data_IF_597214035191
#
_entry.id   IF_597214035191
#
_cell.length_a   1.000
_cell.length_b   1.000
_cell.length_c   1.000
_cell.angle_alpha   90.00
_cell.angle_beta   90.00
_cell.angle_gamma   90.00
#
_symmetry.space_group_name_H-M   'P 1'
#
loop_
_entity.id
_entity.type
_entity.pdbx_description
1 polymer ?
#
# COMPACT_ATOMS: atom_id res chain seq x y z
N UNK A 1 35.49 6.26 -27.18
CA UNK A 1 34.46 6.21 -27.80
C UNK A 1 33.90 4.94 -26.88
N UNK A 2 32.54 5.69 -25.55
CA UNK A 2 32.55 4.81 -24.39
C UNK A 2 31.04 4.01 -25.27
N UNK A 3 30.69 3.02 -24.77
CA UNK A 3 29.30 2.02 -25.05
C UNK A 3 29.19 1.89 -23.78
N UNK A 4 27.67 2.13 -24.12
CA UNK A 4 26.81 1.87 -22.56
C UNK A 4 26.27 0.75 -22.30
N UNK A 5 27.04 0.71 -20.68
CA UNK A 5 26.57 -0.50 -20.09
C UNK A 5 24.89 -0.50 -20.05
N UNK A 6 24.76 -1.64 -20.91
CA UNK A 6 22.48 -1.58 -20.64
C UNK A 6 22.85 -2.59 -18.97
N UNK A 7 22.15 -2.04 -18.33
CA UNK A 7 21.84 -2.69 -16.71
C UNK A 7 20.38 -3.40 -16.88
N UNK A 8 20.29 -4.50 -17.13
CA UNK A 8 19.30 -5.38 -17.26
C UNK A 8 18.36 -5.26 -16.01
N UNK A 9 17.32 -4.95 -15.47
CA UNK A 9 16.22 -5.28 -14.62
C UNK A 9 16.92 -5.45 -13.05
N UNK A 10 16.59 -4.15 -12.13
CA UNK A 10 16.70 -4.04 -10.71
C UNK A 10 15.84 -4.59 -10.00
N UNK A 11 15.61 -6.12 -9.71
CA UNK A 11 15.20 -6.74 -8.89
C UNK A 11 14.73 -6.33 -7.54
N UNK A 12 13.06 -6.48 -7.40
CA UNK A 12 12.28 -6.84 -6.44
C UNK A 12 12.13 -5.61 -5.21
N UNK A 13 11.02 -5.51 -3.94
CA UNK A 13 10.34 -4.40 -3.38
C UNK A 13 9.29 -4.32 -1.85
N UNK A 14 10.14 -4.71 -0.69
CA UNK A 14 9.54 -4.94 0.47
C UNK A 14 8.97 -3.29 0.42
N UNK A 15 7.66 -3.41 0.87
CA UNK A 15 6.72 -2.08 1.64
C UNK A 15 6.61 -2.15 2.86
N UNK A 16 7.17 -1.46 3.88
CA UNK A 16 7.15 -1.54 5.24
C UNK A 16 7.96 -2.90 6.23
N UNK A 17 8.76 -2.24 6.85
CA UNK A 17 8.73 -3.56 8.22
C UNK A 17 9.38 -2.88 9.64
N UNK A 18 8.97 -4.26 10.49
CA UNK A 18 9.96 -4.25 11.05
C UNK A 18 10.01 -5.46 11.68
N UNK A 19 10.87 -6.33 11.75
CA UNK A 19 11.15 -8.02 12.17
C UNK A 19 11.77 -8.36 13.15
N UNK A 20 10.95 -8.53 14.16
CA UNK A 20 10.85 -9.66 15.34
C UNK A 20 11.27 -8.81 16.60
N UNK A 21 11.00 -9.14 17.84
CA UNK A 21 10.54 -8.12 18.84
C UNK A 21 11.94 -8.20 19.47
N UNK A 22 12.21 -6.96 19.54
CA UNK A 22 13.48 -6.06 20.79
C UNK A 22 12.71 -6.14 22.16
N UNK A 23 13.45 -6.06 22.76
CA UNK A 23 13.02 -5.98 24.29
C UNK A 23 12.58 -5.01 24.84
N UNK A 24 11.33 -5.05 25.31
CA UNK A 24 10.78 -3.68 25.87
C UNK A 24 10.54 -2.69 25.23
N UNK A 25 10.65 -1.55 24.27
CA UNK A 25 10.13 -0.95 23.46
C UNK A 25 8.61 -0.89 22.60
N UNK A 26 7.78 -1.07 23.52
CA UNK A 26 6.22 -0.73 22.84
C UNK A 26 6.36 0.88 22.94
N UNK A 27 6.63 1.16 21.65
CA UNK A 27 5.35 2.46 20.74
C UNK A 27 4.22 2.34 20.94
N UNK A 28 4.07 3.44 22.20
CA UNK A 28 2.79 3.38 22.69
C UNK A 28 1.48 3.67 21.29
N UNK A 29 1.94 4.65 20.55
CA UNK A 29 1.49 4.96 19.38
C UNK A 29 1.43 3.85 17.98
N UNK A 30 1.89 2.75 17.96
CA UNK A 30 1.70 1.61 17.44
C UNK A 30 0.61 0.85 17.68
N UNK A 31 -0.64 0.86 17.31
CA UNK A 31 -2.19 -0.38 17.69
C UNK A 31 -1.11 -1.71 16.85
N UNK A 32 -1.33 -1.77 15.89
CA UNK A 32 -0.82 -3.36 15.98
C UNK A 32 -0.17 -3.18 14.41
N UNK A 33 0.45 -4.62 14.47
CA UNK A 33 1.69 -4.65 12.92
C UNK A 33 1.05 -6.31 12.48
N UNK A 34 1.27 -6.04 11.07
CA UNK A 34 0.77 -7.64 10.35
C UNK A 34 2.33 -7.87 9.93
N UNK A 35 2.25 -8.93 9.06
CA UNK A 35 2.97 -9.54 8.09
C UNK A 35 2.81 -10.49 7.14
N UNK A 36 2.92 -9.81 5.94
CA UNK A 36 2.57 -10.71 4.67
C UNK A 36 3.63 -10.99 4.04
N UNK A 37 3.56 -11.79 3.26
CA UNK A 37 4.74 -12.76 2.48
C UNK A 37 4.18 -12.09 1.19
N UNK A 38 4.07 -11.05 0.15
CA UNK A 38 3.47 -10.68 -1.32
C UNK A 38 3.89 -11.54 -2.33
N UNK A 39 3.08 -11.73 -3.21
CA UNK A 39 2.54 -12.45 -4.75
C UNK A 39 2.22 -11.37 -5.38
N UNK A 40 3.29 -11.65 -6.52
CA UNK A 40 2.48 -11.12 -8.02
C UNK A 40 1.02 -11.68 -8.55
N UNK A 41 -0.21 -10.63 -8.60
CA UNK A 41 -1.72 -11.47 -9.62
C UNK A 41 -1.09 -12.27 -10.34
N UNK A 42 -0.43 -11.88 -11.34
CA UNK A 42 0.18 -13.18 -12.39
C UNK A 42 1.02 -14.11 -12.09
N UNK A 43 0.77 -15.55 -12.23
CA UNK A 43 1.04 -16.64 -12.13
C UNK A 43 2.44 -16.43 -11.73
N UNK A 44 2.68 -15.76 -13.63
CA UNK A 44 4.19 -16.17 -14.22
C UNK A 44 5.18 -15.34 -13.14
N UNK A 45 4.95 -14.64 -12.65
CA UNK A 45 5.77 -13.88 -12.25
C UNK A 45 6.00 -13.65 -10.57
N UNK A 46 7.28 -14.82 -10.71
CA UNK A 46 7.98 -15.14 -8.93
C UNK A 46 8.26 -13.84 -8.88
N UNK A 47 8.61 -13.91 -7.34
CA UNK A 47 9.31 -12.98 -6.94
C UNK A 47 10.40 -13.61 -6.45
N UNK A 48 11.72 -13.59 -6.82
CA UNK A 48 12.92 -13.70 -6.43
C UNK A 48 13.91 -12.84 -6.58
N UNK A 49 13.95 -12.38 -4.97
CA UNK A 49 13.72 -13.07 -4.04
C UNK A 49 12.52 -12.42 -3.25
N UNK A 50 12.10 -13.43 -2.43
CA UNK A 50 10.87 -13.09 -1.67
C UNK A 50 10.46 -11.68 -1.06
N UNK A 51 9.16 -11.18 -1.68
CA UNK A 51 9.05 -9.30 -1.31
C UNK A 51 8.20 -9.48 0.60
N UNK A 52 8.33 -8.98 1.43
CA UNK A 52 7.47 -9.11 2.26
C UNK A 52 6.78 -7.43 2.56
N UNK A 53 5.84 -7.38 3.02
CA UNK A 53 4.97 -6.52 3.77
C UNK A 53 4.74 -6.35 4.88
N UNK A 54 5.34 -5.53 5.98
CA UNK A 54 4.79 -5.12 7.39
C UNK A 54 4.04 -4.13 7.30
N UNK A 55 2.83 -4.37 7.71
CA UNK A 55 1.85 -3.46 8.07
C UNK A 55 1.76 -2.72 9.24
N UNK A 56 2.00 -1.47 9.69
CA UNK A 56 1.81 -1.01 11.29
C UNK A 56 0.80 -0.03 11.15
N UNK A 57 -0.49 -0.27 12.13
CA UNK A 57 -1.17 0.57 12.46
C UNK A 57 -1.05 1.96 13.14
N UNK A 58 -1.21 3.09 13.09
CA UNK A 58 -0.84 4.16 13.69
C UNK A 58 -1.77 4.99 14.42
N UNK A 59 -1.76 4.64 15.62
CA UNK A 59 -2.83 5.76 16.26
C UNK A 59 -2.56 7.12 15.78
N UNK A 60 -1.52 7.91 15.76
CA UNK A 60 -1.23 9.02 15.61
C UNK A 60 -0.02 9.01 14.92
N UNK A 61 0.34 9.91 14.13
CA UNK A 61 1.27 10.02 12.65
C UNK A 61 2.75 11.12 13.98
N UNK A 62 2.22 12.11 14.31
CA UNK A 62 2.72 12.55 15.20
C UNK A 62 3.84 11.85 15.91
N UNK A 63 3.64 10.09 16.58
CA UNK A 63 4.58 9.46 17.09
C UNK A 63 5.75 9.64 16.41
N UNK A 64 6.27 9.46 15.01
CA UNK A 64 7.19 9.36 14.28
C UNK A 64 8.03 10.22 14.41
N UNK A 65 7.46 11.46 15.17
CA UNK A 65 8.97 12.63 15.57
C UNK A 65 8.80 12.94 17.04
N UNK A 66 8.82 11.27 17.86
CA UNK A 66 8.54 11.10 19.08
C UNK A 66 10.31 10.86 19.51
N UNK A 67 11.04 11.36 20.44
CA UNK A 67 12.05 10.75 20.65
C UNK A 67 12.01 9.01 20.66
N UNK A 68 11.26 8.08 21.34
CA UNK A 68 11.41 6.46 21.17
C UNK A 68 11.01 6.31 19.88
N UNK A 69 10.41 6.77 18.78
CA UNK A 69 10.78 6.19 17.50
C UNK A 69 12.01 6.45 17.10
N UNK A 70 12.30 7.69 17.20
CA UNK A 70 13.93 8.09 16.00
C UNK A 70 14.82 7.37 16.79
N UNK A 71 14.98 7.39 18.17
CA UNK A 71 16.17 6.36 19.05
C UNK A 71 16.24 5.29 18.17
N UNK A 72 15.09 4.46 17.51
CA UNK A 72 15.08 3.34 16.63
C UNK A 72 16.18 3.22 15.90
N UNK A 73 16.73 4.14 15.64
CA UNK A 73 17.83 4.33 14.66
C UNK A 73 19.28 4.63 15.22
N UNK A 74 19.29 5.53 16.22
CA UNK A 74 20.27 6.09 16.99
C UNK A 74 21.11 4.77 17.73
N UNK A 75 19.92 3.65 18.15
CA UNK A 75 20.07 2.86 19.23
C UNK A 75 20.35 1.22 18.69
N UNK A 76 20.63 0.78 17.27
CA UNK A 76 20.62 -0.31 16.97
C UNK A 76 21.42 -0.89 17.69
N UNK A 77 21.11 -2.26 17.46
CA UNK A 77 21.60 -3.44 18.08
C UNK A 77 22.77 -3.25 16.71
N UNK A 78 24.31 -4.85 16.94
CA UNK A 78 24.70 -5.15 16.16
C UNK A 78 23.92 -6.14 15.20
N UNK A 79 22.92 -6.61 15.22
CA UNK A 79 22.34 -7.82 14.75
C UNK A 79 21.48 -7.03 13.75
N UNK A 80 20.81 -5.57 14.25
CA UNK A 80 19.94 -5.25 13.39
C UNK A 80 21.10 -4.03 12.38
N UNK A 81 21.75 -3.87 12.60
CA UNK A 81 22.86 -2.92 11.51
C UNK A 81 23.25 -3.82 10.35
N UNK A 82 23.86 -4.97 11.31
CA UNK A 82 24.01 -6.12 9.86
C UNK A 82 23.16 -6.64 9.27
N UNK A 83 21.33 -6.45 9.31
CA UNK A 83 20.60 -7.07 8.40
C UNK A 83 20.17 -5.32 7.87
N UNK A 84 20.16 -4.58 8.33
CA UNK A 84 19.61 -3.24 7.35
C UNK A 84 21.26 -2.93 6.49
N UNK A 85 22.21 -3.21 6.53
CA UNK A 85 23.81 -2.69 5.64
C UNK A 85 23.88 -3.84 4.70
N UNK A 86 23.68 -4.81 5.11
CA UNK A 86 24.52 -6.42 4.39
C UNK A 86 23.36 -6.86 4.05
N UNK A 87 22.55 -7.26 4.74
CA UNK A 87 21.56 -8.11 4.09
C UNK A 87 19.84 -7.89 3.60
N UNK A 88 19.70 -6.81 3.74
CA UNK A 88 18.25 -6.08 2.89
C UNK A 88 19.23 -5.36 1.54
N UNK A 89 18.45 -6.22 0.50
CA UNK A 89 18.45 -5.47 -0.61
C UNK A 89 18.44 -4.43 -1.01
N UNK A 90 16.64 -3.69 0.02
CA UNK A 90 16.18 -2.58 -0.21
C UNK A 90 15.12 -2.92 0.75
N UNK A 91 14.26 -1.47 1.43
CA UNK A 91 13.55 -1.25 2.24
C UNK A 91 12.50 -0.44 1.75
N UNK A 92 11.48 -0.24 1.46
CA UNK A 92 10.52 1.21 0.58
C UNK A 92 9.93 1.59 2.02
N UNK A 93 10.24 2.41 2.33
CA UNK A 93 9.51 2.98 3.23
C UNK A 93 8.73 4.35 2.92
N UNK A 94 7.10 4.60 3.74
CA UNK A 94 6.03 5.32 3.21
C UNK A 94 5.02 5.39 4.76
N UNK A 95 4.85 6.27 4.72
CA UNK A 95 3.49 6.34 5.53
C UNK A 95 2.60 6.86 5.22
N UNK A 96 1.32 6.91 5.44
CA UNK A 96 0.09 6.78 4.74
C UNK A 96 -0.92 7.34 5.55
N UNK A 97 -1.99 8.29 5.48
CA UNK A 97 -2.90 8.95 6.28
C UNK A 97 -4.33 8.45 5.43
N UNK A 98 -4.85 7.73 6.60
CA UNK A 98 -6.77 7.18 5.63
C UNK A 98 -7.31 8.14 5.88
N UNK A 99 -7.67 7.81 4.02
CA UNK A 99 -8.67 8.97 3.48
C UNK A 99 -10.42 8.62 3.40
N UNK A 100 -10.48 7.01 3.80
CA UNK A 100 -11.69 6.41 3.90
C UNK A 100 -11.34 4.87 4.51
N UNK A 101 -12.37 4.74 5.24
CA UNK A 101 -12.67 3.28 5.43
C UNK A 101 -14.22 2.59 5.20
N UNK A 102 -14.16 1.32 4.73
CA UNK A 102 -15.46 0.91 3.97
C UNK A 102 -15.38 -1.04 4.32
N UNK A 103 -16.44 -1.12 4.99
CA UNK A 103 -16.74 -2.26 5.71
C UNK A 103 -16.58 -2.75 7.37
N UNK A 104 -15.90 -4.05 8.14
CA UNK A 104 -15.59 -3.88 9.06
C UNK A 104 -14.76 -4.45 9.39
N UNK A 105 -13.93 -3.86 10.63
CA UNK A 105 -12.70 -4.65 10.95
C UNK A 105 -12.69 -5.69 11.82
N UNK A 106 -12.37 -7.10 10.99
CA UNK A 106 -12.29 -8.56 11.87
C UNK A 106 -11.23 -9.09 12.71
N UNK A 107 -10.31 -8.13 12.71
CA UNK A 107 -8.53 -8.40 12.78
C UNK A 107 -7.97 -8.44 11.18
N UNK A 108 -6.85 -8.91 11.62
CA UNK A 108 -5.64 -8.98 10.39
C UNK A 108 -6.43 -9.78 9.75
N UNK A 109 -6.40 -9.78 8.06
CA UNK A 109 -7.19 -10.18 7.21
C UNK A 109 -6.25 -11.44 6.87
N UNK A 110 -6.32 -12.40 6.71
CA UNK A 110 -5.45 -14.02 5.92
C UNK A 110 -4.82 -13.24 4.76
N UNK A 111 -5.70 -12.20 3.77
CA UNK A 111 -5.11 -11.92 2.13
C UNK A 111 -5.71 -10.53 2.01
N UNK A 112 -4.43 -9.90 1.50
CA UNK A 112 -4.74 -8.24 1.30
C UNK A 112 -4.50 -8.24 -0.03
N UNK A 113 -5.10 -7.36 -0.79
CA UNK A 113 -4.81 -6.90 -2.41
C UNK A 113 -4.64 -5.23 -2.02
N UNK A 114 -3.52 -4.81 -2.63
CA UNK A 114 -3.12 -3.75 -2.42
C UNK A 114 -3.17 -2.68 -3.64
N UNK A 115 -3.69 -1.77 -4.11
CA UNK A 115 -3.28 -1.05 -5.37
C UNK A 115 -2.96 0.63 -5.06
N UNK A 116 -2.25 1.08 -5.77
CA UNK A 116 -1.40 2.33 -5.70
C UNK A 116 -1.66 3.02 -6.81
N UNK A 117 -1.84 4.23 -6.97
CA UNK A 117 -1.98 5.50 -7.71
C UNK A 117 -1.11 6.42 -7.79
N UNK A 118 -0.77 6.65 -8.33
CA UNK A 118 0.28 8.17 -8.33
C UNK A 118 -1.27 9.37 -9.02
N UNK A 119 -1.30 10.28 -8.89
CA UNK A 119 -2.82 10.86 -9.25
C UNK A 119 -1.83 12.73 -9.22
N UNK A 120 -1.99 13.10 -10.32
CA UNK A 120 -2.03 14.65 -10.69
C UNK A 120 -2.88 15.20 -9.29
N UNK A 121 -2.89 16.19 -8.20
CA UNK A 121 -3.10 16.93 -7.59
C UNK A 121 -4.82 17.50 -8.12
N UNK A 122 -4.76 17.94 -9.42
CA UNK A 122 -5.85 18.53 -10.07
C UNK A 122 -6.87 17.68 -10.38
N UNK A 123 -6.34 16.24 -10.03
CA UNK A 123 -7.86 15.32 -10.68
C UNK A 123 -8.04 14.37 -9.32
N UNK A 124 -7.61 14.83 -8.18
CA UNK A 124 -7.61 14.20 -6.92
C UNK A 124 -9.36 13.76 -6.37
N UNK A 125 -10.40 15.11 -7.11
CA UNK A 125 -11.46 15.20 -6.24
C UNK A 125 -11.82 13.86 -7.49
N UNK A 126 -11.69 13.94 -8.81
CA UNK A 126 -12.61 13.09 -9.50
C UNK A 126 -11.89 11.60 -9.32
N UNK A 127 -10.72 11.29 -8.87
CA UNK A 127 -10.39 10.29 -8.31
C UNK A 127 -11.07 9.30 -6.94
N UNK A 128 -11.26 10.50 -6.06
CA UNK A 128 -11.83 10.20 -4.77
C UNK A 128 -13.51 9.97 -4.88
N UNK A 129 -14.26 10.57 -6.52
CA UNK A 129 -15.68 9.95 -6.69
C UNK A 129 -15.54 8.80 -7.39
N UNK A 130 -14.43 8.71 -7.64
CA UNK A 130 -14.68 7.58 -8.97
C UNK A 130 -14.20 6.32 -8.07
N UNK A 131 -13.47 6.39 -7.07
CA UNK A 131 -13.42 5.33 -5.93
C UNK A 131 -14.86 5.18 -5.22
N UNK A 132 -15.23 6.14 -4.58
CA UNK A 132 -15.98 6.36 -3.08
C UNK A 132 -17.52 6.11 -4.04
N UNK A 133 -17.69 7.31 -4.67
CA UNK A 133 -19.07 7.80 -4.93
C UNK A 133 -20.28 6.16 -5.53
N UNK A 134 -20.93 5.67 -4.51
CA UNK A 134 -21.85 4.83 -4.95
C UNK A 134 -23.33 5.63 -5.22
N UNK A 135 -23.73 5.52 -6.72
CA UNK A 135 -24.64 6.25 -6.87
C UNK A 135 -25.83 5.16 -6.58
N UNK A 136 -26.51 5.60 -5.75
CA UNK A 136 -27.58 4.38 -5.24
C UNK A 136 -29.10 5.21 -6.26
N UNK A 137 -29.45 4.34 -7.21
CA UNK A 137 -30.34 4.50 -8.34
C UNK A 137 -31.37 5.87 -8.26
N UNK A 138 -30.61 6.56 -8.94
CA UNK A 138 -31.53 8.15 -8.79
C UNK A 138 -32.96 7.71 -9.81
N UNK A 139 -34.13 7.16 -9.36
CA UNK A 139 -35.59 7.27 -9.62
C UNK A 139 -35.97 8.82 -10.10
N UNK A 140 -35.54 9.33 -10.81
CA UNK A 140 -35.91 10.61 -11.13
C UNK A 140 -35.75 11.79 -12.25
N UNK A 141 -36.24 11.17 -13.54
CA UNK A 141 -36.19 12.46 -15.00
C UNK A 141 -34.69 12.93 -14.56
N UNK A 142 -33.62 12.32 -15.78
CA UNK A 142 -33.93 12.84 -17.08
C UNK A 142 -32.68 12.07 -17.45
N UNK A 143 -33.30 11.50 -18.86
CA UNK A 143 -32.66 10.70 -19.58
C UNK A 143 -31.52 11.44 -20.91
N UNK A 144 -30.34 10.67 -20.89
CA UNK A 144 -29.45 11.37 -21.80
C UNK A 144 -28.14 11.77 -21.06
N UNK A 145 -27.25 11.07 -21.38
CA UNK A 145 -25.38 11.80 -20.82
C UNK A 145 -25.22 11.38 -19.06
N UNK A 146 -25.42 10.15 -18.26
CA UNK A 146 -25.02 9.80 -17.38
C UNK A 146 -24.71 8.43 -16.70
N UNK A 147 -24.22 7.66 -18.26
CA UNK A 147 -23.86 5.99 -18.38
C UNK A 147 -22.27 6.21 -18.33
N UNK A 148 -21.44 7.19 -17.02
CA UNK A 148 -19.89 5.75 -16.89
C UNK A 148 -20.20 5.78 -15.73
N UNK A 149 -19.66 4.80 -15.12
CA UNK A 149 -19.85 3.83 -14.07
C UNK A 149 -18.52 3.76 -13.32
N UNK A 150 -18.64 4.95 -12.31
CA UNK A 150 -17.46 5.01 -11.29
C UNK A 150 -17.73 4.30 -9.94
N UNK A 151 -17.78 2.93 -9.60
CA UNK A 151 -17.32 2.44 -8.20
C UNK A 151 -16.68 1.36 -7.50
N UNK A 152 -15.40 1.85 -7.82
CA UNK A 152 -14.70 0.11 -7.40
C UNK A 152 -14.74 -0.58 -6.14
N UNK A 153 -14.72 0.64 -5.21
CA UNK A 153 -15.27 0.15 -4.12
C UNK A 153 -16.46 -0.96 -3.78
N UNK A 154 -17.83 0.26 -4.65
CA UNK A 154 -18.49 -1.13 -4.50
C UNK A 154 -18.63 -2.08 -5.69
N UNK A 155 -17.80 -2.34 -6.06
CA UNK A 155 -18.13 -3.68 -7.67
C UNK A 155 -16.76 -4.92 -6.47
N UNK A 156 -16.01 -4.03 -5.72
CA UNK A 156 -14.67 -4.76 -5.18
C UNK A 156 -15.52 -5.54 -4.01
N UNK A 157 -16.36 -4.60 -3.41
CA UNK A 157 -17.18 -5.02 -1.86
C UNK A 157 -18.39 -6.43 -2.67
N UNK A 158 -18.85 -6.67 -3.36
CA UNK A 158 -18.90 -7.31 -3.85
C UNK A 158 -18.60 -9.12 -4.20
N UNK A 159 -17.37 -9.12 -4.31
CA UNK A 159 -16.13 -10.17 -4.45
C UNK A 159 -16.33 -11.11 -3.03
N UNK A 160 -16.73 -12.45 -3.11
CA UNK A 160 -16.74 -13.40 -2.01
C UNK A 160 -15.45 -12.84 -1.19
N UNK A 161 -16.01 -13.29 0.23
CA UNK A 161 -14.49 -13.23 1.11
C UNK A 161 -14.40 -11.46 1.40
N UNK A 162 -14.67 -10.88 1.24
CA UNK A 162 -14.67 -8.92 0.51
C UNK A 162 -14.74 -8.93 2.62
N UNK A 163 -14.26 -8.17 3.45
CA UNK A 163 -13.89 -7.56 4.62
C UNK A 163 -14.17 -6.45 4.77
N UNK A 164 -13.25 -5.37 4.38
CA UNK A 164 -12.66 -3.95 4.35
C UNK A 164 -11.93 -3.97 2.92
N UNK A 165 -12.36 -2.24 3.25
CA UNK A 165 -11.85 -1.50 1.75
C UNK A 165 -11.14 -0.16 2.54
N UNK A 166 -10.01 0.20 2.53
CA UNK A 166 -8.71 1.15 3.33
C UNK A 166 -8.34 2.01 2.53
N UNK A 167 -7.95 3.25 2.47
CA UNK A 167 -7.77 4.17 1.17
C UNK A 167 -6.81 5.05 2.27
N UNK A 168 -5.82 5.69 1.74
CA UNK A 168 -4.97 5.92 2.11
C UNK A 168 -3.96 7.33 1.20
N UNK A 169 -3.34 7.99 1.62
CA UNK A 169 -2.91 9.18 0.74
C UNK A 169 -1.24 8.79 1.24
N UNK A 170 -0.32 9.05 0.88
CA UNK A 170 1.06 9.12 1.33
C UNK A 170 1.51 10.78 2.19
N UNK A 171 1.89 10.52 2.75
CA UNK A 171 2.40 11.71 3.94
C UNK A 171 4.04 11.65 3.85
N UNK A 172 4.66 10.54 3.66
CA UNK A 172 6.12 10.47 3.53
C UNK A 172 6.73 8.83 2.48
N UNK A 173 7.57 9.33 1.92
CA UNK A 173 8.04 8.09 0.72
C UNK A 173 9.44 8.15 1.35
N UNK A 174 10.10 7.15 1.48
CA UNK A 174 11.89 7.17 1.85
C UNK A 174 12.18 5.59 1.54
N UNK A 175 13.23 5.43 0.71
CA UNK A 175 13.85 4.61 -0.07
C UNK A 175 15.35 4.13 0.84
N UNK A 176 15.49 3.02 1.58
CA UNK A 176 16.68 2.47 1.70
C UNK A 176 17.63 1.15 0.86
N UNK A 177 18.39 1.58 0.00
CA UNK A 177 19.38 0.65 -0.84
C UNK A 177 20.14 0.01 0.23
N UNK A 178 20.42 -1.18 -0.56
CA UNK A 178 22.01 -1.73 -0.27
C UNK A 178 23.11 -0.64 0.37
N UNK A 179 23.47 -0.79 1.43
CA UNK A 179 24.85 -0.30 2.09
C UNK A 179 24.60 1.06 2.87
N UNK A 180 23.29 1.16 3.24
CA UNK A 180 23.04 1.82 4.05
C UNK A 180 22.68 3.42 3.69
N UNK A 181 23.07 3.54 2.40
CA UNK A 181 22.68 4.97 1.86
C UNK A 181 20.97 5.25 1.89
N UNK A 182 20.74 6.18 1.83
CA UNK A 182 19.09 7.03 1.41
C UNK A 182 19.46 6.80 0.12
N UNK A 183 18.76 6.51 -0.92
CA UNK A 183 18.76 7.01 -1.87
C UNK A 183 17.39 8.16 -2.00
N UNK A 184 17.73 8.96 -1.67
CA UNK A 184 16.34 10.33 -1.87
C UNK A 184 15.25 9.73 -3.27
N UNK A 185 14.14 9.51 -3.57
CA UNK A 185 13.45 8.89 -4.49
C UNK A 185 12.88 9.30 -5.46
N UNK A 186 12.72 8.33 -6.14
CA UNK A 186 11.87 8.78 -7.83
C UNK A 186 10.75 9.41 -6.82
N UNK A 187 10.81 10.52 -6.49
CA UNK A 187 9.84 11.62 -5.51
C UNK A 187 8.41 11.64 -6.29
N UNK A 188 7.30 11.62 -5.52
CA UNK A 188 6.42 11.84 -6.28
C UNK A 188 5.96 13.28 -6.95
N UNK A 189 5.80 13.00 -8.53
CA UNK A 189 5.97 13.96 -9.10
C UNK A 189 5.51 15.60 -8.44
N UNK A 190 6.21 16.91 -8.22
CA UNK A 190 5.61 17.82 -8.21
C UNK A 190 4.28 17.85 -9.02
N UNK A 191 2.90 18.67 -7.86
CA UNK A 191 1.66 18.31 -8.34
C UNK A 191 1.09 17.06 -8.85
N UNK A 192 1.31 16.33 -7.72
CA UNK A 192 0.86 14.28 -7.69
C UNK A 192 1.09 14.13 -6.35
N UNK A 193 -0.02 13.39 -5.87
CA UNK A 193 -0.11 12.67 -4.94
C UNK A 193 -0.54 11.36 -4.98
N UNK A 194 0.28 10.65 -4.08
CA UNK A 194 0.01 8.53 -4.28
C UNK A 194 -0.91 8.81 -3.14
N UNK A 195 -1.93 7.45 -3.63
CA UNK A 195 -2.40 7.15 -2.96
C UNK A 195 -2.38 5.43 -2.96
N UNK A 196 -3.11 4.77 -1.70
CA UNK A 196 -3.25 3.50 -1.46
C UNK A 196 -4.58 3.24 -1.57
N UNK A 197 -5.28 1.98 -1.97
CA UNK A 197 -6.30 1.46 -1.26
C UNK A 197 -5.62 -0.01 -0.95
N UNK A 198 -6.18 -0.51 0.02
CA UNK A 198 -6.01 -1.94 0.77
C UNK A 198 -6.94 -2.54 1.02
N UNK A 199 -7.56 -3.74 0.17
CA UNK A 199 -8.99 -4.46 0.52
C UNK A 199 -8.39 -5.48 0.99
N UNK A 200 -9.44 -6.09 2.15
CA UNK A 200 -8.86 -7.07 3.02
C UNK A 200 -10.12 -8.11 2.26
N UNK A 201 -9.51 -9.54 2.43
CA UNK A 201 -10.15 -10.78 2.36
C UNK A 201 -9.76 -12.01 3.34
N UNK A 202 -10.79 -12.90 3.34
CA UNK A 202 -11.05 -13.92 4.28
C UNK A 202 -10.17 -14.74 2.67
N UNK A 203 -9.61 -15.78 3.72
CA UNK A 203 -8.72 -16.95 3.03
C UNK A 203 -9.23 -17.53 1.66
N UNK A 204 -10.63 -18.30 2.33
CA UNK A 204 -11.40 -18.77 1.32
C UNK A 204 -11.82 -16.80 0.67
N UNK A 205 -11.68 -16.36 -0.67
CA UNK A 205 -12.49 -15.54 -1.48
C UNK A 205 -12.60 -15.64 -2.79
N UNK A 206 -13.02 -15.02 -3.20
CA UNK A 206 -13.60 -14.68 -4.93
C UNK A 206 -12.44 -13.92 -5.81
N UNK A 207 -11.12 -14.08 -5.13
CA UNK A 207 -10.10 -13.13 -5.73
C UNK A 207 -9.85 -14.23 -7.18
N UNK A 208 -9.97 -13.41 -8.22
CA UNK A 208 -9.98 -14.82 -9.71
C UNK A 208 -11.24 -15.26 -10.11
N UNK A 209 -12.35 -14.58 -9.49
CA UNK A 209 -13.66 -15.03 -9.29
C UNK A 209 -14.32 -14.09 -10.63
N UNK A 210 -15.39 -14.20 -11.16
CA UNK A 210 -16.51 -13.28 -11.97
C UNK A 210 -16.31 -11.83 -11.16
N UNK A 211 -16.54 -11.92 -10.00
CA UNK A 211 -16.78 -10.62 -9.43
C UNK A 211 -15.67 -9.71 -9.11
N UNK A 212 -14.57 -10.13 -9.30
CA UNK A 212 -13.53 -9.69 -9.48
C UNK A 212 -12.76 -9.52 -10.71
N UNK A 213 -13.30 -10.17 -11.61
CA UNK A 213 -12.88 -9.58 -13.21
C UNK A 213 -13.65 -8.53 -13.40
N UNK A 214 -15.27 -8.45 -13.05
CA UNK A 214 -16.08 -7.34 -13.40
C UNK A 214 -15.53 -5.91 -12.60
N UNK A 215 -15.11 -6.27 -11.41
CA UNK A 215 -14.46 -4.74 -10.61
C UNK A 215 -13.28 -4.45 -11.44
N UNK A 216 -12.54 -5.71 -12.19
CA UNK A 216 -11.11 -4.54 -13.30
C UNK A 216 -11.47 -4.54 -13.93
N UNK A 217 -12.67 -4.46 -14.97
CA UNK A 217 -13.33 -3.86 -16.22
C UNK A 217 -13.49 -1.99 -15.96
N UNK A 218 -13.40 -1.45 -14.84
CA UNK A 218 -13.64 -0.15 -14.58
C UNK A 218 -12.07 0.22 -14.10
N UNK A 219 -11.56 0.21 -14.85
CA UNK A 219 -10.33 1.17 -14.64
C UNK A 219 -10.27 2.36 -14.35
N UNK A 220 -9.60 3.02 -13.70
CA UNK A 220 -9.42 4.31 -13.56
C UNK A 220 -8.54 4.91 -14.95
N UNK A 221 -8.99 6.17 -15.40
CA UNK A 221 -8.69 6.79 -17.21
C UNK A 221 -7.72 5.94 -17.80
#
# INVERSE_FOLDING_TARGET
MSAQSSNPNPDGGVLYAFTQPTPDFTLDFIEGGNRYECYYTDPQIQLDPPIYLAMYELGHLSGLNERPYQALTDDRSAREDDVFRNRLTFLERRIYKNTSTRGTYRGPAPVLLTVAFVIKDEHIEEFNRWYEEARDRAVGKSIFILTKLQEHTTDVSKVPGWCRTRRFVAVEANNLRQGGQVVEYDQIPEGHSEFIAIHYFDVDNGLEGPEFEYAQTRPWR
#
